data_IF_515779764472
#
_entry.id   IF_515779764472
#
_cell.length_a   1.000
_cell.length_b   1.000
_cell.length_c   1.000
_cell.angle_alpha   90.00
_cell.angle_beta   90.00
_cell.angle_gamma   90.00
#
_symmetry.space_group_name_H-M   'P 1'
#
loop_
_entity.id
_entity.type
_entity.pdbx_description
1 polymer ?
#
# COMPACT_ATOMS: atom_id res chain seq x y z
N UNK A 1 -19.53 -14.41 9.23
CA UNK A 1 -18.73 -14.52 7.94
C UNK A 1 -19.57 -14.24 6.91
N UNK A 2 -20.91 -13.69 6.82
CA UNK A 2 -21.94 -13.21 6.28
C UNK A 2 -21.95 -11.68 6.26
N UNK A 3 -21.44 -11.43 7.36
CA UNK A 3 -20.95 -9.58 7.41
C UNK A 3 -20.18 -9.15 6.94
N UNK A 4 -18.67 -9.85 7.30
CA UNK A 4 -17.41 -9.38 6.55
C UNK A 4 -17.67 -9.52 5.01
N UNK A 5 -18.08 -10.91 4.41
CA UNK A 5 -18.26 -10.91 3.26
C UNK A 5 -19.40 -10.02 2.51
N UNK A 6 -20.59 -9.30 2.88
CA UNK A 6 -21.59 -8.28 2.36
C UNK A 6 -20.35 -7.47 2.00
N UNK A 7 -19.93 -6.98 3.00
CA UNK A 7 -18.99 -5.78 3.59
C UNK A 7 -17.79 -5.30 2.33
N UNK A 8 -17.38 -6.59 2.52
CA UNK A 8 -16.11 -6.82 1.65
C UNK A 8 -16.98 -6.43 0.36
N UNK A 9 -18.30 -7.38 -0.30
CA UNK A 9 -18.56 -7.13 -1.32
C UNK A 9 -19.05 -5.76 -2.01
N UNK A 10 -19.61 -5.39 -1.01
CA UNK A 10 -20.08 -3.81 -0.89
C UNK A 10 -19.20 -3.03 -1.46
N UNK A 11 -17.73 -3.20 -0.84
CA UNK A 11 -16.62 -2.49 -1.24
C UNK A 11 -15.57 -2.50 -2.32
N UNK A 12 -15.60 -4.01 -2.93
CA UNK A 12 -14.98 -4.10 -3.86
C UNK A 12 -15.72 -3.54 -5.51
N UNK A 13 -17.15 -3.77 -5.32
CA UNK A 13 -17.70 -3.43 -6.20
C UNK A 13 -18.11 -1.68 -6.40
N UNK A 14 -17.85 -1.06 -5.38
CA UNK A 14 -17.42 0.42 -5.56
C UNK A 14 -16.20 0.63 -5.67
N UNK A 15 -14.83 0.21 -5.13
CA UNK A 15 -13.52 -0.10 -5.89
C UNK A 15 -14.04 -0.26 -7.41
N UNK A 16 -14.28 -1.15 -7.96
CA UNK A 16 -14.17 -1.38 -9.30
C UNK A 16 -15.21 -0.45 -10.54
N UNK A 17 -16.77 0.26 -9.80
CA UNK A 17 -17.03 0.23 -10.16
C UNK A 17 -18.07 -0.29 -10.61
N UNK A 18 -18.37 -1.27 -10.54
CA UNK A 18 -19.35 -2.89 -11.35
C UNK A 18 -19.91 -3.63 -10.19
N UNK A 19 -20.96 -4.20 -10.52
CA UNK A 19 -21.85 -5.23 -9.57
C UNK A 19 -20.99 -6.34 -9.26
N UNK A 20 -20.57 -6.92 -10.36
CA UNK A 20 -20.10 -8.33 -10.32
C UNK A 20 -18.21 -8.17 -10.27
N UNK A 21 -17.49 -8.19 -9.04
CA UNK A 21 -16.15 -8.61 -9.13
C UNK A 21 -15.38 -9.56 -9.77
N UNK A 22 -14.53 -9.44 -10.52
CA UNK A 22 -13.98 -10.49 -11.07
C UNK A 22 -13.10 -11.50 -10.27
N UNK A 23 -12.55 -11.38 -9.40
CA UNK A 23 -11.90 -12.02 -8.30
C UNK A 23 -13.05 -13.53 -8.27
N UNK A 24 -14.25 -13.13 -7.76
CA UNK A 24 -15.11 -13.86 -7.46
C UNK A 24 -15.25 -14.86 -8.72
N UNK A 25 -15.24 -14.23 -9.72
CA UNK A 25 -15.58 -15.53 -11.06
C UNK A 25 -14.35 -15.96 -11.40
N UNK A 26 -13.08 -15.43 -10.94
CA UNK A 26 -12.12 -16.50 -10.90
C UNK A 26 -12.02 -17.28 -10.56
N UNK A 27 -12.38 -17.20 -8.91
CA UNK A 27 -12.56 -18.54 -7.92
C UNK A 27 -13.82 -19.62 -8.37
N UNK A 28 -15.02 -19.08 -8.28
CA UNK A 28 -15.85 -19.90 -8.72
C UNK A 28 -15.43 -20.65 -10.36
N UNK A 29 -14.63 -20.13 -11.38
CA UNK A 29 -14.17 -20.99 -12.38
C UNK A 29 -13.44 -22.17 -12.18
N UNK A 30 -12.54 -22.64 -11.20
CA UNK A 30 -11.74 -23.32 -10.69
C UNK A 30 -11.83 -24.25 -9.36
N UNK A 31 -13.61 -23.55 -9.32
CA UNK A 31 -14.50 -24.68 -8.48
C UNK A 31 -14.27 -24.35 -6.59
N UNK A 32 -13.25 -23.30 -6.75
CA UNK A 32 -13.06 -22.37 -5.21
C UNK A 32 -13.78 -21.25 -4.94
N UNK A 33 -15.08 -20.73 -5.24
CA UNK A 33 -16.53 -20.15 -4.81
C UNK A 33 -15.87 -19.76 -3.22
N UNK A 34 -15.90 -20.51 -3.05
CA UNK A 34 -16.38 -20.22 -1.27
C UNK A 34 -15.06 -19.73 -0.47
N UNK A 35 -13.65 -20.19 -1.48
CA UNK A 35 -12.69 -19.83 -0.92
C UNK A 35 -12.60 -18.26 -1.12
N UNK A 36 -12.77 -17.66 -2.48
CA UNK A 36 -13.08 -16.40 -3.01
C UNK A 36 -13.77 -15.56 -2.38
N UNK A 37 -15.40 -16.06 -1.82
CA UNK A 37 -15.84 -15.30 -1.03
C UNK A 37 -15.04 -15.08 0.83
N UNK A 38 -14.23 -16.03 1.02
CA UNK A 38 -13.57 -15.55 2.39
C UNK A 38 -12.30 -14.46 1.62
N UNK A 39 -11.82 -14.60 0.75
CA UNK A 39 -10.44 -13.78 0.26
C UNK A 39 -11.31 -12.48 0.29
N UNK A 40 -12.57 -12.41 -0.14
CA UNK A 40 -13.43 -10.70 -0.30
C UNK A 40 -13.64 -10.26 0.86
N UNK A 41 -14.13 -11.15 1.79
CA UNK A 41 -14.51 -10.78 3.02
C UNK A 41 -13.36 -10.50 4.05
N UNK A 42 -12.56 -11.26 4.10
CA UNK A 42 -11.30 -10.98 4.53
C UNK A 42 -10.50 -9.45 4.20
N UNK A 43 -10.13 -9.32 3.28
CA UNK A 43 -9.19 -8.29 2.62
C UNK A 43 -10.25 -7.24 2.52
N UNK A 44 -10.96 -7.29 1.32
CA UNK A 44 -12.01 -5.74 1.73
C UNK A 44 -12.92 -5.84 2.90
N UNK A 45 -13.25 -7.19 3.39
CA UNK A 45 -14.31 -7.08 4.48
C UNK A 45 -13.54 -6.65 6.00
N UNK A 46 -12.24 -6.81 5.92
CA UNK A 46 -11.64 -6.92 7.18
C UNK A 46 -10.85 -5.86 7.23
N UNK A 47 -10.06 -5.91 6.53
CA UNK A 47 -8.22 -5.18 6.42
C UNK A 47 -8.29 -3.99 5.76
N UNK A 48 -9.29 -3.85 5.09
CA UNK A 48 -9.47 -2.32 4.34
C UNK A 48 -10.35 -1.64 5.04
N UNK A 49 -10.88 -1.97 6.43
CA UNK A 49 -11.91 -1.45 7.56
C UNK A 49 -11.27 -0.63 8.57
N UNK A 50 -10.20 -1.63 8.83
CA UNK A 50 -9.09 -1.05 10.11
C UNK A 50 -8.60 0.56 10.08
N UNK A 51 -8.72 1.12 11.19
CA UNK A 51 -8.52 2.71 10.98
C UNK A 51 -7.05 3.09 10.85
N UNK A 52 -6.70 3.94 10.11
CA UNK A 52 -5.29 4.40 10.32
C UNK A 52 -4.61 4.73 8.81
N UNK A 53 -5.68 4.19 8.20
CA UNK A 53 -4.89 4.67 6.58
C UNK A 53 -6.64 5.02 6.52
N UNK A 54 -6.69 6.18 5.27
CA UNK A 54 -7.75 6.34 4.67
C UNK A 54 -8.30 5.35 3.22
N UNK A 55 -9.43 5.22 2.65
CA UNK A 55 -9.38 4.74 1.67
C UNK A 55 -8.75 4.85 0.43
N UNK A 56 -8.84 6.39 -0.05
CA UNK A 56 -8.11 6.92 -1.23
C UNK A 56 -6.13 6.74 -0.57
N UNK A 57 -5.77 6.49 0.60
CA UNK A 57 -4.39 5.99 1.04
C UNK A 57 -4.21 4.44 0.80
N UNK A 58 -4.78 4.17 1.29
CA UNK A 58 -4.99 2.37 1.07
C UNK A 58 -4.88 2.05 -0.72
N UNK A 59 -5.78 3.00 -1.78
CA UNK A 59 -5.41 2.55 -3.34
C UNK A 59 -4.31 3.02 -3.47
N UNK A 60 -3.17 4.17 -2.92
CA UNK A 60 -2.14 4.83 -3.22
C UNK A 60 -1.06 3.95 -2.76
N UNK A 61 -0.91 3.11 -1.72
CA UNK A 61 -0.66 2.18 -1.20
C UNK A 61 -0.47 0.96 -1.99
N UNK A 62 -1.40 0.66 -2.32
CA UNK A 62 -1.60 -0.45 -3.43
C UNK A 62 -0.92 -0.70 -5.00
N UNK A 63 -1.35 0.45 -5.07
CA UNK A 63 -0.89 1.10 -6.75
C UNK A 63 0.77 1.46 -6.67
N UNK A 64 1.41 1.64 -5.50
CA UNK A 64 3.01 1.92 -5.99
C UNK A 64 3.57 0.69 -5.46
N UNK A 65 3.08 -0.40 -4.69
CA UNK A 65 3.67 -1.46 -4.65
C UNK A 65 3.33 -2.56 -5.70
N UNK A 66 2.33 -2.26 -6.36
CA UNK A 66 1.91 -3.20 -7.51
C UNK A 66 2.76 -2.67 -8.58
N UNK A 67 3.33 -1.38 -8.48
CA UNK A 67 4.23 -1.00 -10.10
C UNK A 67 5.48 -1.23 -9.59
N UNK A 68 6.06 -1.46 -8.48
CA UNK A 68 7.06 -2.03 -7.65
C UNK A 68 7.21 -3.50 -8.32
N UNK A 69 6.43 -4.62 -7.69
CA UNK A 69 6.45 -5.51 -8.48
C UNK A 69 6.35 -5.61 -10.13
N UNK A 70 6.14 -4.91 -10.68
CA UNK A 70 6.43 -5.07 -12.47
C UNK A 70 5.55 -6.10 -13.20
N UNK A 71 5.03 -6.94 -12.34
CA UNK A 71 4.39 -8.51 -13.17
C UNK A 71 2.65 -8.02 -13.51
N UNK A 72 2.27 -7.26 -11.91
CA UNK A 72 0.54 -7.27 -11.64
C UNK A 72 -0.12 -6.20 -12.43
N UNK A 73 -0.15 -6.27 -13.58
CA UNK A 73 -0.68 -5.29 -14.57
C UNK A 73 -2.01 -5.21 -14.85
N UNK A 74 -2.82 -6.30 -14.65
CA UNK A 74 -3.92 -6.19 -14.21
C UNK A 74 -4.60 -5.84 -12.85
N UNK A 75 -4.14 -6.20 -11.62
CA UNK A 75 -4.49 -5.49 -10.52
C UNK A 75 -3.70 -4.42 -10.78
N UNK A 76 -2.39 -3.66 -11.06
CA UNK A 76 -2.38 -2.59 -11.21
C UNK A 76 -3.35 -1.33 -11.61
N UNK A 77 -3.99 -2.09 -12.94
CA UNK A 77 -4.78 -1.21 -13.59
C UNK A 77 -6.30 -1.54 -12.80
N UNK A 78 -7.27 -2.12 -12.33
CA UNK A 78 -7.93 -2.18 -11.35
C UNK A 78 -7.92 -1.21 -10.25
N UNK A 79 -6.80 -1.02 -9.26
CA UNK A 79 -6.42 -0.33 -8.25
C UNK A 79 -6.13 0.97 -9.13
N UNK A 80 -5.27 1.47 -10.16
CA UNK A 80 -5.28 2.91 -10.63
C UNK A 80 -6.55 3.40 -10.77
N UNK A 81 -7.97 2.59 -11.28
CA UNK A 81 -9.18 2.98 -11.91
C UNK A 81 -9.98 2.88 -10.47
N UNK A 82 -9.73 2.08 -9.50
CA UNK A 82 -10.44 2.17 -7.71
C UNK A 82 -9.72 3.53 -6.97
N UNK A 83 -8.27 3.69 -7.12
CA UNK A 83 -7.88 5.14 -6.72
C UNK A 83 -9.35 5.76 -6.67
N UNK A 84 -9.10 6.46 -8.45
CA UNK A 84 -10.29 7.63 -9.13
C UNK A 84 -11.61 7.45 -8.18
N UNK A 85 -12.00 6.21 -8.14
CA UNK A 85 -13.33 6.00 -7.99
C UNK A 85 -13.64 6.63 -6.35
N UNK A 86 -12.18 6.59 -5.58
CA UNK A 86 -12.46 6.43 -4.25
C UNK A 86 -12.33 8.05 -4.04
N UNK A 87 -11.26 9.00 -4.67
CA UNK A 87 -11.77 10.39 -4.78
C UNK A 87 -10.16 10.78 -4.83
N UNK A 88 -9.12 9.92 -5.79
CA UNK A 88 -7.93 10.13 -5.60
C UNK A 88 -8.01 11.04 -7.25
N UNK A 89 -6.90 12.40 -7.12
CA UNK A 89 -6.71 12.88 -8.69
C UNK A 89 -5.77 11.43 -9.75
N UNK A 90 -6.42 12.13 -11.19
CA UNK A 90 -5.51 11.90 -12.26
C UNK A 90 -4.03 11.88 -12.03
N UNK A 91 -3.46 12.84 -11.56
CA UNK A 91 -2.17 13.60 -10.94
C UNK A 91 -1.58 12.63 -10.11
N UNK A 92 -2.44 12.69 -8.72
CA UNK A 92 -1.78 11.28 -7.54
C UNK A 92 -1.75 10.24 -8.31
N UNK A 93 -2.43 9.55 -8.86
CA UNK A 93 -2.61 8.16 -9.22
C UNK A 93 -1.06 7.98 -10.28
N UNK A 94 -0.85 9.15 -11.99
CA UNK A 94 0.33 9.11 -12.10
C UNK A 94 1.30 9.23 -11.48
N UNK A 95 1.24 10.18 -10.71
CA UNK A 95 3.13 10.72 -9.86
C UNK A 95 3.00 9.27 -8.68
N UNK A 96 1.98 8.78 -8.29
CA UNK A 96 2.37 7.61 -7.67
C UNK A 96 3.23 5.74 -8.22
N UNK A 97 2.58 6.12 -9.37
CA UNK A 97 3.14 4.97 -10.34
C UNK A 97 4.62 5.80 -11.15
N UNK A 98 4.73 6.91 -11.59
CA UNK A 98 6.37 7.50 -11.72
C UNK A 98 7.28 7.19 -10.68
N UNK A 99 7.05 7.08 -9.42
CA UNK A 99 7.79 7.80 -8.33
C UNK A 99 7.93 5.92 -7.87
N UNK A 100 7.02 5.50 -7.87
CA UNK A 100 7.43 3.91 -7.20
C UNK A 100 7.74 3.02 -8.27
N UNK A 101 8.14 3.47 -9.47
CA UNK A 101 8.96 3.04 -10.76
C UNK A 101 10.75 3.42 -10.12
N UNK A 102 10.29 4.73 -9.92
CA UNK A 102 11.54 5.39 -9.58
C UNK A 102 12.32 4.61 -8.13
N UNK A 103 12.00 4.49 -7.31
CA UNK A 103 11.75 3.90 -6.29
C UNK A 103 12.25 2.11 -6.87
N UNK A 104 11.73 1.69 -7.16
CA UNK A 104 12.21 -0.06 -7.75
C UNK A 104 13.11 0.21 -8.79
N UNK A 105 13.65 1.05 -9.15
CA UNK A 105 14.79 1.12 -10.42
C UNK A 105 15.91 2.12 -10.05
N UNK A 106 15.67 2.54 -8.87
CA UNK A 106 17.01 3.37 -8.68
C UNK A 106 17.84 2.47 -7.49
N UNK A 107 19.18 2.34 -7.67
CA UNK A 107 20.43 2.01 -6.47
C UNK A 107 20.03 2.15 -5.23
N UNK A 108 20.33 1.55 -4.23
CA UNK A 108 20.15 1.61 -2.57
C UNK A 108 21.02 3.15 -2.44
N UNK A 109 20.88 4.12 -2.21
CA UNK A 109 21.39 5.52 -1.81
C UNK A 109 21.58 6.34 -3.33
N UNK A 110 20.71 6.54 -4.12
CA UNK A 110 20.43 7.32 -5.51
C UNK A 110 19.08 7.96 -5.16
N UNK A 111 18.67 8.72 -4.61
CA UNK A 111 17.56 9.38 -4.69
C UNK A 111 17.93 10.43 -5.50
N UNK A 112 17.33 10.15 -6.96
CA UNK A 112 17.43 10.69 -7.80
C UNK A 112 16.99 12.59 -7.73
N UNK A 113 17.70 13.37 -8.24
CA UNK A 113 17.21 14.85 -7.72
C UNK A 113 15.83 15.33 -8.26
N UNK A 114 14.83 15.53 -7.45
CA UNK A 114 13.31 16.03 -7.56
C UNK A 114 12.99 16.34 -9.26
N UNK A 115 12.51 15.60 -10.06
CA UNK A 115 12.02 16.33 -11.42
C UNK A 115 11.30 17.46 -10.35
N UNK A 116 10.97 18.47 -10.65
CA UNK A 116 10.42 19.85 -10.64
C UNK A 116 9.16 19.66 -9.98
N UNK A 117 8.23 19.96 -9.20
CA UNK A 117 6.68 20.44 -9.07
C UNK A 117 5.74 19.45 -9.01
N UNK A 118 5.70 19.40 -7.65
CA UNK A 118 4.53 17.97 -7.29
C UNK A 118 3.45 18.05 -8.07
N UNK A 119 2.57 16.57 -8.64
CA UNK A 119 1.81 16.93 -9.92
C UNK A 119 0.88 16.65 -8.97
N UNK A 120 0.84 16.10 -7.71
CA UNK A 120 -0.71 15.99 -7.05
C UNK A 120 -0.54 15.37 -5.61
N UNK A 121 0.68 14.60 -5.47
CA UNK A 121 0.63 13.82 -4.24
C UNK A 121 1.44 14.68 -3.17
N UNK A 122 0.76 14.40 -1.69
CA UNK A 122 1.05 15.29 -0.55
C UNK A 122 2.60 14.52 -0.06
N UNK A 123 2.95 15.22 0.66
CA UNK A 123 4.46 14.57 1.09
C UNK A 123 4.50 13.28 1.46
N UNK A 124 3.54 13.09 2.62
CA UNK A 124 2.93 11.86 3.01
C UNK A 124 3.08 10.93 2.30
N UNK A 125 1.63 11.38 1.28
CA UNK A 125 1.49 10.44 -0.03
C UNK A 125 2.60 10.24 -0.51
N UNK A 126 3.14 10.63 -0.96
CA UNK A 126 4.56 10.42 -1.89
C UNK A 126 5.45 9.48 -0.83
N UNK A 127 5.57 9.78 0.21
CA UNK A 127 6.36 9.11 1.17
C UNK A 127 5.84 7.53 1.75
N UNK A 128 4.43 7.90 1.52
CA UNK A 128 3.86 6.43 1.50
C UNK A 128 3.52 5.34 0.42
N UNK A 129 3.88 5.64 -0.53
CA UNK A 129 4.13 5.32 -2.19
C UNK A 129 5.36 4.68 -2.13
N UNK A 130 6.81 5.32 -1.89
CA UNK A 130 7.54 4.69 -1.19
C UNK A 130 8.19 3.72 -0.60
N UNK A 131 7.37 3.97 0.60
CA UNK A 131 7.52 2.65 1.77
C UNK A 131 6.49 1.45 0.96
N UNK A 132 5.75 1.98 0.62
CA UNK A 132 4.51 0.43 -0.45
C UNK A 132 5.71 0.29 -1.47
N UNK A 133 6.56 0.15 -2.20
CA UNK A 133 7.44 0.37 -3.09
C UNK A 133 8.43 -0.57 -2.33
N UNK A 134 9.09 -0.54 -1.44
CA UNK A 134 10.02 -0.66 -0.70
C UNK A 134 9.43 -2.36 0.32
N UNK A 135 8.40 -2.35 0.75
CA UNK A 135 7.85 -2.99 1.56
C UNK A 135 7.74 -4.42 0.17
N UNK A 136 6.91 -4.35 -0.97
CA UNK A 136 7.27 -4.99 -2.38
C UNK A 136 8.30 -5.13 -2.80
N UNK A 137 9.18 -4.97 -2.60
CA UNK A 137 10.67 -5.62 -3.29
C UNK A 137 10.92 -6.34 -2.65
N UNK A 138 10.91 -6.11 -0.72
CA UNK A 138 11.19 -7.11 0.50
C UNK A 138 12.61 -7.36 0.45
N UNK A 139 13.20 -6.88 -0.11
CA UNK A 139 14.59 -7.05 0.18
C UNK A 139 15.75 -5.44 0.32
N UNK A 140 15.67 -4.65 -0.14
CA UNK A 140 15.55 -3.02 -0.03
C UNK A 140 15.22 -2.65 1.42
N UNK A 141 15.68 -3.43 2.37
CA UNK A 141 15.78 -3.06 4.37
C UNK A 141 16.79 -1.70 4.44
N UNK A 142 17.71 -1.46 4.41
CA UNK A 142 17.82 -0.26 4.25
C UNK A 142 17.38 1.31 4.04
N UNK A 143 16.88 0.76 3.21
CA UNK A 143 16.18 2.26 2.06
C UNK A 143 14.45 2.07 2.66
N UNK A 144 13.89 1.08 3.14
CA UNK A 144 13.09 1.27 3.75
C UNK A 144 12.78 1.91 4.95
N UNK A 145 14.01 1.67 5.69
CA UNK A 145 14.36 2.10 7.04
C UNK A 145 14.51 3.92 6.77
N UNK A 146 14.88 4.16 5.82
CA UNK A 146 15.04 5.45 5.57
C UNK A 146 13.92 6.49 5.00
N UNK A 147 13.06 5.78 4.17
CA UNK A 147 11.63 6.19 3.95
C UNK A 147 10.72 6.27 5.21
N UNK A 148 10.58 5.51 6.31
CA UNK A 148 10.19 5.17 7.07
C UNK A 148 10.71 6.44 8.55
N UNK A 149 11.77 6.57 8.23
CA UNK A 149 12.13 7.93 8.77
C UNK A 149 12.11 9.04 8.51
N UNK A 150 12.03 9.50 7.11
CA UNK A 150 11.51 10.31 6.77
C UNK A 150 10.02 10.80 6.76
N UNK A 151 9.34 9.77 7.16
CA UNK A 151 7.45 9.68 7.00
C UNK A 151 7.02 10.23 7.64
N UNK A 152 7.89 9.25 8.75
CA UNK A 152 7.50 9.82 10.62
C UNK A 152 7.99 11.28 11.04
N UNK A 153 9.28 11.86 9.88
CA UNK A 153 9.78 13.44 10.26
C UNK A 153 8.99 14.43 9.71
N UNK A 154 8.24 13.90 9.05
CA UNK A 154 7.12 14.90 7.33
C UNK A 154 5.68 14.64 7.96
N UNK A 155 5.50 14.02 9.46
CA UNK A 155 4.32 14.34 9.99
C UNK A 155 3.57 12.81 9.60
N UNK A 156 3.96 11.57 9.64
CA UNK A 156 3.75 10.74 9.15
C UNK A 156 3.51 9.96 10.16
N UNK A 157 2.17 9.13 10.50
CA UNK A 157 1.98 8.01 11.94
C UNK A 157 2.52 6.66 12.04
N UNK A 158 3.27 6.58 13.32
CA UNK A 158 3.96 4.98 13.04
C UNK A 158 2.14 4.17 12.90
N UNK A 159 0.79 4.54 13.27
CA UNK A 159 0.03 3.77 12.59
C UNK A 159 -0.30 4.02 11.52
N UNK A 160 -0.31 4.75 10.92
CA UNK A 160 0.09 4.70 9.03
C UNK A 160 1.26 3.74 8.79
N UNK A 161 2.23 3.74 9.33
CA UNK A 161 3.36 2.63 8.92
C UNK A 161 3.00 1.10 8.79
N UNK A 162 2.21 0.69 10.46
CA UNK A 162 1.63 -0.38 10.80
C UNK A 162 0.73 -0.85 9.62
N UNK A 163 -0.60 0.08 9.73
CA UNK A 163 -1.31 0.02 8.29
C UNK A 163 -0.80 -0.38 7.02
N UNK A 164 -0.23 0.33 6.82
CA UNK A 164 0.53 -0.04 5.32
C UNK A 164 1.47 -1.52 5.11
N UNK A 165 2.27 -1.64 6.05
CA UNK A 165 2.31 -3.47 6.40
C UNK A 165 1.68 -4.40 6.32
N UNK A 166 0.49 -4.22 7.24
CA UNK A 166 -0.73 -5.07 7.01
C UNK A 166 -1.48 -4.82 5.73
N UNK A 167 -1.39 -4.00 5.55
CA UNK A 167 -2.74 -3.82 4.08
C UNK A 167 -1.93 -4.25 2.94
N UNK A 168 -0.25 -4.64 3.32
CA UNK A 168 -0.03 -5.25 1.67
C UNK A 168 0.59 -6.31 1.75
N UNK A 169 0.36 -7.20 3.13
CA UNK A 169 0.62 -8.61 3.38
C UNK A 169 -0.10 -9.36 2.32
N UNK A 170 -1.38 -9.17 1.70
CA UNK A 170 -2.09 -9.40 0.79
C UNK A 170 -1.69 -9.16 -0.66
N UNK A 171 -1.17 -8.40 -0.75
CA UNK A 171 -0.67 -7.94 -2.02
C UNK A 171 0.94 -8.50 -2.68
N UNK A 172 1.77 -8.60 -1.09
CA UNK A 172 3.42 -8.66 -2.01
C UNK A 172 4.00 -10.05 -0.79
N UNK A 173 3.00 -10.62 -0.36
CA UNK A 173 2.89 -11.78 0.43
C UNK A 173 3.79 -11.60 1.91
N UNK A 174 3.32 -12.62 2.65
CA UNK A 174 3.28 -12.67 4.28
C UNK A 174 5.27 -11.72 4.85
N UNK A 175 5.92 -12.85 3.95
CA UNK A 175 7.44 -12.80 3.83
C UNK A 175 8.12 -11.58 3.94
N UNK A 176 7.59 -10.76 3.01
CA UNK A 176 7.67 -9.12 2.75
C UNK A 176 7.49 -8.16 3.98
N UNK A 177 6.24 -8.34 4.01
CA UNK A 177 5.76 -7.86 5.19
C UNK A 177 6.42 -8.14 6.68
N UNK A 178 7.08 -9.49 6.61
CA UNK A 178 7.05 -9.77 8.07
C UNK A 178 8.81 -8.99 8.26
N UNK A 179 9.73 -9.24 6.80
CA UNK A 179 10.71 -8.11 7.07
C UNK A 179 10.75 -6.63 6.82
N UNK A 180 9.76 -6.10 6.61
CA UNK A 180 9.25 -4.49 6.75
C UNK A 180 8.19 -4.13 8.23
N UNK A 181 8.03 -5.40 8.69
CA UNK A 181 7.43 -4.99 10.20
C UNK A 181 8.98 -5.23 10.93
N UNK A 182 9.91 -5.71 10.79
CA UNK A 182 11.56 -5.64 11.28
C UNK A 182 11.87 -4.61 11.38
N UNK A 183 12.41 -4.10 10.51
CA UNK A 183 12.41 -2.51 9.98
C UNK A 183 11.56 -1.99 10.55
N UNK A 184 10.49 -1.66 10.49
CA UNK A 184 9.86 -0.67 11.27
C UNK A 184 9.84 -0.60 12.98
N UNK A 185 9.93 -1.87 13.98
CA UNK A 185 10.46 -2.02 14.97
C UNK A 185 11.53 -1.28 15.44
N UNK A 186 12.59 -1.77 14.32
CA UNK A 186 13.97 -0.65 14.03
C UNK A 186 13.75 0.52 14.57
N UNK A 187 13.09 1.04 13.68
CA UNK A 187 13.02 2.83 13.71
C UNK A 187 12.18 3.07 14.62
N UNK A 188 10.99 2.67 14.93
CA UNK A 188 10.47 2.68 16.31
C UNK A 188 11.29 2.98 18.01
N UNK A 189 12.06 1.85 17.68
CA UNK A 189 12.78 1.61 18.85
C UNK A 189 13.57 2.73 18.74
N UNK A 190 14.50 3.20 17.90
CA UNK A 190 15.59 4.60 17.68
C UNK A 190 14.92 5.80 18.19
N UNK A 191 13.76 6.17 17.50
CA UNK A 191 12.99 7.10 17.95
C UNK A 191 12.48 7.05 19.76
N UNK A 192 12.34 6.07 20.26
CA UNK A 192 11.92 6.37 21.41
C UNK A 192 13.47 6.11 22.13
N UNK A 193 14.68 6.00 21.60
CA UNK A 193 15.79 6.30 22.44
C UNK A 193 16.10 7.81 22.38
N UNK A 194 16.17 8.34 21.09
CA UNK A 194 16.85 10.20 20.86
C UNK A 194 15.54 10.54 21.57
N UNK A 195 14.56 10.43 21.98
CA UNK A 195 13.51 11.21 22.88
C UNK A 195 13.87 11.30 24.17
N UNK A 196 14.73 10.32 25.29
CA UNK A 196 15.11 10.13 26.40
C UNK A 196 16.44 10.95 27.06
N UNK A 197 17.22 12.01 25.91
CA UNK A 197 18.16 12.09 26.18
C UNK A 197 18.88 13.42 26.59
N UNK A 198 17.36 14.52 26.53
CA UNK A 198 17.34 16.09 26.71
C UNK A 198 17.09 15.69 28.14
N UNK A 199 17.01 15.62 29.37
CA UNK A 199 16.81 15.76 30.48
C UNK A 199 17.97 16.70 31.46
#
# INVERSE_FOLDING_TARGET
MTDSFEQGLALIQRLGGRERPAVLDLFASIGEPEFGERCVGFIYGEVYHREGLSLPERQLVTVGALTALGYASAQLRFHADAALNVGCGRQQVIEAIEYASEVAGSPAGEVLPRGSDSRGLSPVEREIVAVAACVAMGTELPRLGAHLRTLLGIGGTRKQIVETVLHLAFYVGFPAALNAMGVAKEVFDDQSAGTGGVG
#
